data_IF_396080984646
#
_entry.id   IF_396080984646
#
_cell.length_a   1.000
_cell.length_b   1.000
_cell.length_c   1.000
_cell.angle_alpha   90.00
_cell.angle_beta   90.00
_cell.angle_gamma   90.00
#
_symmetry.space_group_name_H-M   'P 1'
#
loop_
_entity.id
_entity.type
_entity.pdbx_description
1 polymer ?
#
# COMPACT_ATOMS: atom_id res chain seq x y z
N UNK A 1 -11.33 1.35 -2.18
CA UNK A 1 -12.62 1.56 -2.15
C UNK A 1 -13.62 2.00 -1.11
N UNK A 2 -13.22 2.42 0.14
CA UNK A 2 -13.53 2.69 1.49
C UNK A 2 -13.67 3.76 1.97
N UNK A 3 -13.43 4.87 0.66
CA UNK A 3 -13.35 6.95 1.14
C UNK A 3 -13.76 7.04 -0.41
N UNK A 4 -14.91 7.92 0.06
CA UNK A 4 -15.97 8.86 -0.77
C UNK A 4 -15.16 10.38 -1.18
N UNK A 5 -14.85 10.58 -2.23
CA UNK A 5 -14.27 12.24 -1.89
C UNK A 5 -15.22 12.87 -2.61
N UNK A 6 -15.84 14.22 -1.59
CA UNK A 6 -16.60 15.08 -2.65
C UNK A 6 -15.91 16.28 -3.04
N UNK A 7 -16.69 16.90 -3.95
CA UNK A 7 -15.99 18.04 -4.87
C UNK A 7 -16.28 19.30 -3.26
N UNK A 8 -15.21 19.65 -3.24
CA UNK A 8 -15.03 21.20 -2.02
C UNK A 8 -14.31 22.31 -3.00
N UNK A 9 -14.34 23.49 -3.11
CA UNK A 9 -14.00 24.28 -3.75
C UNK A 9 -12.50 24.67 -2.75
N UNK A 10 -12.61 24.83 -1.19
CA UNK A 10 -11.66 25.18 -0.35
C UNK A 10 -10.88 24.11 0.51
N UNK A 11 -11.57 23.18 1.00
CA UNK A 11 -10.58 21.84 1.58
C UNK A 11 -10.81 20.60 1.17
N UNK A 12 -9.82 19.61 1.05
CA UNK A 12 -10.38 18.21 0.67
C UNK A 12 -11.56 17.94 2.06
N UNK A 13 -13.06 17.38 1.09
CA UNK A 13 -13.88 16.63 1.93
C UNK A 13 -13.63 15.30 1.40
N UNK A 14 -13.68 14.34 2.48
CA UNK A 14 -13.92 13.32 2.20
C UNK A 14 -14.61 12.21 3.80
N UNK A 15 -15.03 11.09 3.27
CA UNK A 15 -15.65 10.01 4.29
C UNK A 15 -14.98 8.78 4.18
N UNK A 16 -14.64 8.28 5.21
CA UNK A 16 -14.58 6.89 5.33
C UNK A 16 -15.56 5.87 5.18
N UNK A 17 -16.05 5.16 4.66
CA UNK A 17 -17.63 4.28 4.56
C UNK A 17 -17.09 2.62 4.85
N UNK A 18 -18.30 2.13 4.69
CA UNK A 18 -18.00 0.39 4.76
C UNK A 18 -17.36 -0.05 6.01
N UNK A 19 -17.82 0.16 7.46
CA UNK A 19 -17.32 -0.71 8.64
C UNK A 19 -17.71 -1.25 9.06
N UNK A 20 -18.10 -2.52 8.36
CA UNK A 20 -18.63 -3.55 8.45
C UNK A 20 -17.41 -4.63 8.73
N UNK A 21 -16.59 -4.61 8.48
CA UNK A 21 -15.60 -5.17 8.98
C UNK A 21 -14.29 -4.53 10.63
N UNK A 22 -15.12 -3.47 11.23
CA UNK A 22 -14.79 -2.93 11.78
C UNK A 22 -14.81 -3.75 13.07
N UNK A 23 -13.22 -3.89 14.18
CA UNK A 23 -13.54 -4.72 15.33
C UNK A 23 -12.62 -4.44 16.13
N UNK A 24 -12.44 -4.97 17.26
CA UNK A 24 -11.29 -5.07 18.14
C UNK A 24 -9.73 -5.45 17.41
N UNK A 25 -9.29 -4.92 17.04
CA UNK A 25 -7.62 -5.16 16.42
C UNK A 25 -6.29 -4.37 16.35
N UNK A 26 -5.45 -4.52 15.70
CA UNK A 26 -4.26 -4.27 15.53
C UNK A 26 -4.38 -2.95 14.60
N UNK A 27 -4.54 -1.70 15.39
CA UNK A 27 -4.35 -0.52 14.53
C UNK A 27 -3.35 -0.78 13.68
N UNK A 28 -2.30 -1.48 13.15
CA UNK A 28 -1.45 -1.63 12.30
C UNK A 28 -1.85 -2.25 11.10
N UNK A 29 -3.01 -2.74 11.31
CA UNK A 29 -3.93 -3.52 10.33
C UNK A 29 -4.33 -2.10 9.33
N UNK A 30 -4.69 -1.44 9.58
CA UNK A 30 -5.49 -0.30 8.98
C UNK A 30 -4.93 0.73 8.76
N UNK A 31 -3.36 0.94 9.24
CA UNK A 31 -2.24 1.71 8.79
C UNK A 31 -1.54 1.22 7.50
N UNK A 32 -1.34 -0.41 7.76
CA UNK A 32 -1.07 -1.16 6.44
C UNK A 32 -2.02 -1.18 5.19
N UNK A 33 -3.71 -1.32 5.47
CA UNK A 33 -4.29 -1.39 4.69
C UNK A 33 -3.90 -0.12 4.02
N UNK A 34 -3.52 1.37 4.35
CA UNK A 34 -3.19 2.40 4.14
C UNK A 34 -1.96 2.77 3.05
N UNK A 35 -0.94 1.97 3.70
CA UNK A 35 0.43 1.71 2.88
C UNK A 35 -0.04 0.70 1.63
N UNK A 36 -0.98 -0.41 1.64
CA UNK A 36 -0.94 -1.21 0.32
C UNK A 36 -1.90 -0.68 -0.36
N UNK A 37 -2.78 0.37 -0.01
CA UNK A 37 -3.74 0.85 -1.27
C UNK A 37 -2.85 1.69 -2.30
N UNK A 38 -1.87 2.38 -1.73
CA UNK A 38 -0.70 2.80 -2.77
C UNK A 38 0.70 2.11 -3.43
N UNK A 39 0.40 0.75 -2.96
CA UNK A 39 1.32 -0.22 -3.69
C UNK A 39 0.65 -0.59 -4.78
N UNK A 40 -0.63 -0.66 -4.36
CA UNK A 40 -1.59 -1.49 -5.32
C UNK A 40 -2.03 -0.17 -6.56
N UNK A 41 -2.23 0.78 -6.03
CA UNK A 41 -2.29 1.65 -7.08
C UNK A 41 -1.27 1.95 -7.98
N UNK A 42 0.21 1.92 -7.55
CA UNK A 42 1.74 1.90 -8.18
C UNK A 42 1.14 0.85 -9.39
N UNK A 43 1.54 -0.31 -8.65
CA UNK A 43 0.97 -2.07 -9.51
C UNK A 43 -0.06 -1.73 -10.69
N UNK A 44 -1.32 -1.46 -10.55
CA UNK A 44 -2.03 -1.61 -10.91
C UNK A 44 -1.82 -0.40 -12.48
N UNK A 45 -1.31 0.54 -11.90
CA UNK A 45 -0.88 1.54 -12.94
C UNK A 45 -0.14 1.00 -14.30
N UNK A 46 0.68 0.12 -14.13
CA UNK A 46 1.77 -0.51 -14.58
C UNK A 46 1.19 -1.36 -16.15
N UNK A 47 2.01 -0.90 -17.29
CA UNK A 47 0.95 -2.02 -18.40
C UNK A 47 1.76 -3.34 -18.22
N UNK A 48 1.40 -3.73 -17.22
CA UNK A 48 2.30 -5.21 -17.14
C UNK A 48 1.67 -6.08 -18.39
N UNK A 49 2.69 -6.84 -19.16
CA UNK A 49 2.33 -7.96 -20.14
C UNK A 49 3.26 -8.78 -20.06
N UNK A 50 2.48 -10.05 -20.69
CA UNK A 50 3.23 -11.10 -20.05
C UNK A 50 4.27 -11.21 -20.87
N UNK A 51 5.41 -12.06 -20.35
CA UNK A 51 6.78 -12.28 -20.91
C UNK A 51 7.60 -10.94 -20.96
N UNK A 52 7.38 -9.61 -20.53
CA UNK A 52 8.53 -8.57 -20.36
C UNK A 52 9.15 -8.67 -18.90
N UNK A 53 9.69 -8.40 -18.78
CA UNK A 53 10.87 -8.21 -17.48
C UNK A 53 10.20 -6.92 -16.65
N UNK A 54 10.56 -7.16 -15.45
CA UNK A 54 9.96 -5.98 -14.76
C UNK A 54 10.41 -4.73 -15.01
N UNK A 55 11.70 -4.49 -15.26
CA UNK A 55 12.50 -3.65 -15.27
C UNK A 55 11.94 -2.59 -16.80
N UNK A 56 11.41 -3.35 -17.55
CA UNK A 56 10.65 -2.53 -18.60
C UNK A 56 9.31 -1.88 -18.48
N UNK A 57 8.36 -2.19 -17.82
CA UNK A 57 7.42 -1.48 -17.17
C UNK A 57 7.32 -0.98 -16.09
N UNK A 58 8.10 -1.17 -15.20
CA UNK A 58 7.82 -0.49 -13.56
C UNK A 58 8.13 1.26 -13.93
N UNK A 59 8.73 1.05 -15.06
CA UNK A 59 8.83 2.90 -14.97
C UNK A 59 8.14 3.74 -15.94
N UNK A 60 7.18 3.05 -16.43
CA UNK A 60 5.71 3.08 -17.24
C UNK A 60 4.62 3.22 -16.58
N UNK A 61 4.74 3.22 -15.12
CA UNK A 61 3.31 3.09 -13.63
C UNK A 61 3.11 4.32 -14.60
N UNK A 62 1.79 4.86 -14.69
CA UNK A 62 0.84 5.84 -15.08
C UNK A 62 0.29 6.55 -13.43
N UNK A 63 0.70 6.36 -12.63
CA UNK A 63 1.17 6.62 -11.06
C UNK A 63 2.45 6.09 -10.28
N UNK A 64 3.77 6.65 -10.75
CA UNK A 64 4.72 6.58 -10.44
C UNK A 64 4.95 6.41 -8.88
N UNK A 65 5.99 5.47 -8.11
CA UNK A 65 6.06 5.34 -6.31
C UNK A 65 6.44 6.70 -5.85
N UNK A 66 7.70 7.50 -6.80
CA UNK A 66 7.54 8.94 -6.75
C UNK A 66 7.34 10.46 -6.22
N UNK A 67 6.12 9.86 -6.99
CA UNK A 67 4.54 10.96 -7.02
C UNK A 67 4.03 10.63 -5.98
N UNK A 68 3.85 9.64 -5.64
CA UNK A 68 2.96 8.95 -4.09
C UNK A 68 3.38 9.28 -3.12
N UNK A 69 4.93 9.51 -2.98
CA UNK A 69 6.04 9.20 -1.89
C UNK A 69 6.16 10.12 -1.12
N UNK A 70 5.68 11.77 -1.38
CA UNK A 70 5.28 13.04 -0.54
C UNK A 70 3.86 12.63 0.69
N UNK A 71 2.81 11.78 0.03
CA UNK A 71 1.70 11.69 0.99
C UNK A 71 1.82 10.06 1.17
N UNK A 72 2.74 9.31 1.30
CA UNK A 72 3.16 8.05 2.46
C UNK A 72 3.88 9.07 3.64
N UNK A 73 4.91 9.83 3.24
CA UNK A 73 5.73 10.55 4.29
C UNK A 73 5.10 10.99 5.15
N UNK A 74 3.75 12.09 4.61
CA UNK A 74 3.14 12.98 5.44
C UNK A 74 2.10 11.97 6.39
N UNK A 75 1.39 11.18 5.41
CA UNK A 75 0.21 10.13 6.52
C UNK A 75 1.61 9.87 7.61
N UNK A 76 2.28 9.00 7.41
CA UNK A 76 3.22 8.07 8.72
C UNK A 76 3.70 9.37 9.57
N UNK A 77 3.85 10.53 9.13
CA UNK A 77 4.69 11.04 10.09
C UNK A 77 3.32 11.87 10.79
N UNK A 78 2.28 12.21 9.99
CA UNK A 78 1.55 12.49 10.92
C UNK A 78 0.77 11.42 11.99
N UNK A 79 0.84 9.94 11.31
CA UNK A 79 0.24 9.08 12.18
C UNK A 79 1.00 8.54 14.02
N UNK A 80 2.72 8.66 13.18
CA UNK A 80 3.50 8.90 14.09
C UNK A 80 3.48 9.92 15.37
N UNK A 81 3.86 10.70 14.67
CA UNK A 81 3.58 11.82 15.90
C UNK A 81 2.24 12.11 16.74
N UNK A 82 0.59 11.64 15.85
CA UNK A 82 -0.39 11.70 16.96
C UNK A 82 -0.34 10.60 17.81
N UNK A 83 0.67 9.56 17.42
CA UNK A 83 0.56 8.48 18.37
C UNK A 83 1.56 8.39 19.39
N UNK A 84 2.41 9.76 19.15
CA UNK A 84 3.74 10.13 20.18
C UNK A 84 4.98 8.99 19.97
N UNK A 85 4.85 8.50 19.01
CA UNK A 85 5.80 7.58 19.31
C UNK A 85 7.77 8.20 18.80
N UNK A 86 8.39 7.77 19.75
CA UNK A 86 9.74 8.46 19.39
C UNK A 86 10.24 7.82 18.02
N UNK A 87 11.59 7.80 17.79
CA UNK A 87 12.71 7.28 16.21
C UNK A 87 12.67 6.18 16.31
N UNK A 88 12.72 5.64 17.39
CA UNK A 88 13.21 3.94 17.10
C UNK A 88 11.95 3.24 17.14
N UNK A 89 10.89 4.03 17.79
CA UNK A 89 9.66 3.23 17.81
C UNK A 89 8.46 3.74 16.53
N UNK A 90 9.09 4.22 15.93
CA UNK A 90 8.65 5.07 14.08
C UNK A 90 8.67 3.98 13.51
N UNK A 91 10.54 4.05 13.85
CA UNK A 91 10.94 2.92 12.82
C UNK A 91 10.34 1.55 12.40
N UNK A 92 10.12 0.79 13.83
CA UNK A 92 9.98 -0.41 14.34
C UNK A 92 8.32 -0.74 14.10
N UNK A 93 7.22 0.40 14.05
CA UNK A 93 5.89 0.29 13.51
C UNK A 93 5.71 0.56 12.00
N UNK A 94 6.53 1.53 11.61
CA UNK A 94 6.82 1.28 10.05
C UNK A 94 6.87 0.07 9.51
N UNK A 95 8.18 -0.35 9.91
CA UNK A 95 8.30 -1.85 9.34
C UNK A 95 7.23 -3.04 9.76
N UNK A 96 6.48 -2.81 10.89
CA UNK A 96 4.97 -4.03 11.23
C UNK A 96 4.08 -3.35 10.48
N UNK A 97 3.58 -2.46 10.03
CA UNK A 97 2.39 -1.42 9.18
C UNK A 97 2.83 -2.01 7.82
N UNK A 98 4.13 -1.96 7.54
CA UNK A 98 4.36 -2.24 6.14
C UNK A 98 4.20 -3.84 5.84
N UNK A 99 4.30 -5.03 7.13
CA UNK A 99 4.27 -6.49 7.30
C UNK A 99 2.51 -6.49 6.93
N UNK A 100 2.01 -5.80 7.76
CA UNK A 100 0.21 -5.78 7.05
C UNK A 100 -0.30 -5.65 5.94
N UNK A 101 0.56 -4.34 5.87
CA UNK A 101 0.73 -4.10 4.38
C UNK A 101 0.54 -4.90 3.35
N UNK A 102 1.69 -5.87 3.49
CA UNK A 102 2.29 -6.94 2.25
C UNK A 102 1.16 -8.19 2.44
N UNK A 103 0.87 -8.38 4.00
CA UNK A 103 -0.13 -9.34 3.68
C UNK A 103 -1.79 -8.83 3.15
N UNK A 104 -1.92 -7.89 3.54
CA UNK A 104 -3.32 -7.30 2.06
C UNK A 104 -3.08 -7.23 0.72
N UNK A 105 -1.85 -7.42 0.42
CA UNK A 105 -1.00 -7.60 -0.91
C UNK A 105 -1.79 -8.95 -1.53
N UNK A 106 -0.83 -9.49 -0.67
CA UNK A 106 -1.45 -11.15 -0.70
C UNK A 106 -2.96 -11.65 -0.98
N UNK A 107 -3.30 -10.51 0.20
CA UNK A 107 -5.27 -10.77 -0.09
C UNK A 107 -5.91 -10.34 -1.48
N UNK A 108 -5.55 -8.76 -2.34
CA UNK A 108 -5.85 -8.41 -3.07
C UNK A 108 -5.64 -9.12 -4.27
N UNK A 109 -3.88 -9.91 -4.36
CA UNK A 109 -3.90 -11.12 -5.62
C UNK A 109 -5.07 -12.08 -5.56
N UNK A 110 -5.40 -12.51 -4.54
CA UNK A 110 -6.76 -13.46 -4.25
C UNK A 110 -7.97 -12.92 -4.66
N UNK A 111 -8.51 -12.06 -4.00
CA UNK A 111 -9.84 -11.44 -3.75
C UNK A 111 -10.42 -10.72 -5.34
N UNK A 112 -9.26 -10.34 -6.13
CA UNK A 112 -9.57 -9.64 -7.33
C UNK A 112 -9.94 -11.26 -8.29
N UNK A 113 -9.56 -12.04 -7.91
CA UNK A 113 -9.29 -13.87 -8.61
C UNK A 113 -10.49 -14.76 -8.14
N UNK A 114 -11.17 -14.37 -7.10
CA UNK A 114 -12.35 -15.22 -6.54
C UNK A 114 -12.86 -16.55 -7.42
N UNK A 115 -13.35 -15.82 -8.84
CA UNK A 115 -13.58 -16.63 -9.62
C UNK A 115 -13.39 -16.93 -11.02
N UNK A 116 -11.74 -16.75 -10.87
CA UNK A 116 -10.59 -17.47 -11.62
C UNK A 116 -9.89 -18.47 -11.50
N UNK A 117 -9.32 -19.28 -12.41
CA UNK A 117 -8.31 -20.33 -12.01
C UNK A 117 -7.26 -20.02 -12.38
N UNK A 118 -6.71 -18.95 -12.95
CA UNK A 118 -5.56 -18.33 -13.32
C UNK A 118 -5.13 -16.92 -12.48
N UNK A 119 -3.95 -16.90 -12.26
CA UNK A 119 -3.22 -15.91 -11.61
C UNK A 119 -2.65 -14.79 -13.07
N UNK A 120 -2.95 -13.79 -13.61
CA UNK A 120 -2.09 -12.95 -14.30
C UNK A 120 -1.53 -12.05 -13.99
N UNK A 121 -0.76 -11.34 -14.64
CA UNK A 121 0.96 -10.89 -14.31
C UNK A 121 0.94 -9.70 -13.23
N UNK A 122 -0.59 -9.19 -13.18
CA UNK A 122 -0.93 -8.41 -11.97
C UNK A 122 -0.90 -8.79 -10.58
N UNK A 123 -1.19 -10.05 -10.41
CA UNK A 123 -2.07 -10.64 -9.41
C UNK A 123 -0.34 -10.92 -8.77
N UNK A 124 0.43 -11.49 -9.73
CA UNK A 124 2.01 -12.16 -9.82
C UNK A 124 2.84 -10.85 -9.18
N UNK A 125 2.54 -9.58 -9.87
CA UNK A 125 3.27 -8.23 -9.05
C UNK A 125 3.08 -8.14 -7.71
N UNK A 126 1.65 -8.56 -7.79
CA UNK A 126 1.42 -8.27 -5.92
C UNK A 126 1.94 -9.05 -5.02
N UNK A 127 2.16 -10.43 -5.21
CA UNK A 127 2.53 -11.44 -4.96
C UNK A 127 4.22 -11.09 -4.77
N UNK A 128 4.60 -10.81 -5.91
CA UNK A 128 5.98 -10.43 -6.25
C UNK A 128 6.62 -9.53 -4.72
N UNK A 129 5.87 -8.27 -5.06
CA UNK A 129 6.11 -6.98 -3.98
C UNK A 129 5.92 -7.34 -2.73
N UNK A 130 4.73 -8.02 -2.45
CA UNK A 130 4.49 -8.69 -1.12
C UNK A 130 5.12 -9.56 -0.35
N UNK A 131 5.94 -10.78 -1.54
CA UNK A 131 7.32 -11.41 -0.60
C UNK A 131 8.46 -10.82 -0.49
N UNK A 132 8.91 -9.33 -1.53
CA UNK A 132 9.85 -8.82 -1.18
C UNK A 132 9.78 -7.88 0.13
N UNK A 133 8.73 -7.48 0.28
CA UNK A 133 8.42 -7.02 1.64
C UNK A 133 8.23 -7.81 2.76
N UNK A 134 8.32 -8.61 2.71
CA UNK A 134 7.87 -9.99 3.64
C UNK A 134 9.27 -10.03 4.14
N UNK A 135 10.30 -10.33 2.89
CA UNK A 135 11.70 -10.55 3.69
C UNK A 135 12.58 -9.89 4.27
N UNK A 136 11.92 -8.22 3.79
CA UNK A 136 12.97 -7.47 4.42
C UNK A 136 12.23 -6.36 4.36
N UNK A 137 11.35 -5.92 5.78
CA UNK A 137 10.49 -4.98 5.35
C UNK A 137 10.93 -3.49 5.77
N UNK A 138 12.25 -3.23 6.60
CA UNK A 138 12.53 -1.99 6.61
C UNK A 138 13.41 -2.04 5.63
N UNK A 139 14.30 -2.49 4.85
CA UNK A 139 15.05 -2.07 3.39
C UNK A 139 13.61 -1.31 2.37
N UNK A 140 12.17 -2.27 2.05
CA UNK A 140 11.02 -1.90 1.44
C UNK A 140 10.78 -0.20 1.83
N UNK A 141 10.69 -0.54 3.27
CA UNK A 141 10.42 1.22 3.75
C UNK A 141 11.66 2.19 3.67
N UNK A 142 12.87 1.85 3.16
CA UNK A 142 13.63 2.76 2.78
C UNK A 142 13.28 3.18 1.57
N UNK A 143 13.21 1.69 0.42
CA UNK A 143 13.05 2.14 -0.73
C UNK A 143 11.94 2.32 -1.35
N UNK A 144 10.57 2.26 -0.53
CA UNK A 144 9.46 3.31 -0.83
C UNK A 144 8.82 4.25 -0.63
N UNK A 145 9.24 4.33 0.89
CA UNK A 145 9.05 5.81 1.78
C UNK A 145 10.61 6.84 1.69
N UNK A 146 11.81 6.14 1.60
CA UNK A 146 12.66 6.98 1.37
C UNK A 146 12.83 7.61 3.11
N UNK A 147 12.52 6.81 4.48
CA UNK A 147 12.50 7.06 5.88
C UNK A 147 13.49 6.26 6.45
#
# INVERSE_FOLDING_TARGET
DNVLVFPSPVDLDFRIVDWEMADCGDAGWDVGAVLQSFLSTWISSMPIASGLPPTAYIGMASQPLEAMRPVLKAFWQSYASTRGFDVAQSRSELDRCMRFGAARLVWSAIEQRLHVTELDATANALLQVSLNVLKDPSRAVRELLDV
#
